data_IF_087089397051
#
_entry.id   IF_087089397051
#
_cell.length_a   1.000
_cell.length_b   1.000
_cell.length_c   1.000
_cell.angle_alpha   90.00
_cell.angle_beta   90.00
_cell.angle_gamma   90.00
#
_symmetry.space_group_name_H-M   'P 1'
#
loop_
_entity.id
_entity.type
_entity.pdbx_description
1 polymer ?
#
# COMPACT_ATOMS: atom_id res chain seq x y z
N UNK A 1 0.17 -18.92 12.26
CA UNK A 1 -1.23 -18.10 11.89
C UNK A 1 -0.58 -16.59 11.35
N UNK A 2 -0.14 -16.70 10.20
CA UNK A 2 0.47 -15.62 9.75
C UNK A 2 -0.54 -14.13 9.91
N UNK A 3 0.48 -13.46 10.79
CA UNK A 3 -0.18 -11.87 10.95
C UNK A 3 -0.21 -10.98 9.37
N UNK A 4 -1.30 -10.47 8.94
CA UNK A 4 -1.21 -9.43 7.59
C UNK A 4 -0.80 -7.87 7.89
N UNK A 5 -0.06 -7.60 7.24
CA UNK A 5 0.67 -6.00 7.42
C UNK A 5 -0.21 -5.45 7.05
N UNK A 6 -1.04 -4.48 7.79
CA UNK A 6 -1.74 -3.03 7.39
C UNK A 6 -1.45 -2.32 6.51
N UNK A 7 -1.97 -1.51 5.24
CA UNK A 7 -1.10 -0.64 4.59
C UNK A 7 -2.25 0.56 4.45
N UNK A 8 -1.99 1.34 5.07
CA UNK A 8 -2.61 2.83 5.17
C UNK A 8 -2.87 3.49 4.07
N UNK A 9 -4.05 3.49 3.27
CA UNK A 9 -4.83 4.12 2.10
C UNK A 9 -4.90 5.11 2.24
N UNK A 10 -5.06 6.10 1.05
CA UNK A 10 -5.25 8.00 1.32
C UNK A 10 -6.98 7.27 0.51
N UNK A 11 -7.40 6.62 0.20
CA UNK A 11 -9.24 6.46 -0.38
C UNK A 11 -9.58 5.93 0.79
N UNK A 12 -9.78 5.70 1.65
CA UNK A 12 -10.35 5.22 2.84
C UNK A 12 -10.93 3.90 2.58
N UNK A 13 -10.15 3.51 1.44
CA UNK A 13 -10.46 1.78 1.64
C UNK A 13 -9.26 0.96 2.29
N UNK A 14 -9.70 0.20 3.49
CA UNK A 14 -8.54 -0.86 4.18
C UNK A 14 -8.01 -1.66 3.58
N UNK A 15 -7.17 -1.78 3.40
CA UNK A 15 -5.61 -2.56 2.68
C UNK A 15 -4.64 -2.91 3.73
N UNK A 16 -4.79 -4.76 3.23
CA UNK A 16 -2.85 -5.29 4.00
C UNK A 16 -2.51 -6.06 3.04
N UNK A 17 -1.19 -5.99 3.43
CA UNK A 17 -0.35 -6.72 2.56
C UNK A 17 -0.04 -8.30 2.79
N UNK A 18 -0.34 -9.43 2.37
CA UNK A 18 -0.64 -10.54 2.07
C UNK A 18 0.66 -11.40 1.08
N UNK A 19 1.70 -11.59 1.71
CA UNK A 19 3.01 -12.37 1.28
C UNK A 19 3.32 -11.27 -0.17
N UNK A 20 3.35 -10.50 -0.08
CA UNK A 20 3.72 -9.50 -1.65
C UNK A 20 2.47 -8.89 -1.82
N UNK A 21 1.30 -9.46 -2.07
CA UNK A 21 0.30 -9.14 -2.54
C UNK A 21 -0.45 -7.89 -1.94
N UNK A 22 -0.92 -6.83 -2.21
CA UNK A 22 -1.77 -5.56 -2.26
C UNK A 22 -3.35 -6.11 -2.03
N UNK A 23 -4.04 -6.79 -0.50
CA UNK A 23 -5.04 -6.65 -1.23
C UNK A 23 -6.21 -5.86 -0.24
N UNK A 24 -7.37 -5.25 -1.08
CA UNK A 24 -7.83 -4.23 -0.61
C UNK A 24 -9.57 -5.10 0.24
N UNK A 25 -10.02 -4.36 1.23
CA UNK A 25 -11.05 -4.96 2.05
C UNK A 25 -12.49 -5.19 0.99
N UNK A 26 -13.09 -6.03 0.61
CA UNK A 26 -14.59 -6.13 0.11
C UNK A 26 -15.50 -5.92 1.28
N UNK A 27 -15.54 -6.53 2.53
CA UNK A 27 -16.76 -7.02 3.39
C UNK A 27 -15.68 -7.71 4.30
N UNK A 28 -17.06 -8.12 5.67
CA UNK A 28 -16.82 -8.45 6.63
C UNK A 28 -17.97 -8.95 7.22
N UNK A 29 -18.00 -10.41 7.78
CA UNK A 29 -18.30 -10.74 8.88
C UNK A 29 -18.25 -11.72 10.14
N UNK A 30 -18.57 -10.65 11.36
CA UNK A 30 -18.37 -10.80 12.39
C UNK A 30 -16.98 -10.37 12.37
N UNK A 31 -15.71 -11.48 12.83
CA UNK A 31 -14.77 -11.25 12.94
C UNK A 31 -13.58 -11.54 12.07
N UNK A 32 -14.54 -12.30 10.97
CA UNK A 32 -14.06 -12.53 9.51
C UNK A 32 -13.65 -11.57 8.59
N UNK A 33 -13.14 -10.99 8.08
CA UNK A 33 -12.54 -10.18 6.56
C UNK A 33 -12.34 -10.94 5.33
N UNK A 34 -12.94 -10.27 4.57
CA UNK A 34 -12.94 -11.05 3.50
C UNK A 34 -12.12 -9.78 2.45
N UNK A 35 -10.85 -10.17 1.48
CA UNK A 35 -10.55 -9.26 0.61
C UNK A 35 -10.09 -9.83 -0.56
N UNK A 36 -10.22 -9.03 -1.57
CA UNK A 36 -9.72 -9.25 -2.68
C UNK A 36 -8.16 -8.53 -3.44
N UNK A 37 -7.47 -8.96 -4.24
CA UNK A 37 -6.68 -8.57 -4.95
C UNK A 37 -6.84 -6.80 -5.47
N UNK A 38 -6.23 -6.29 -4.94
CA UNK A 38 -5.58 -4.83 -5.65
C UNK A 38 -6.28 -4.59 -7.24
N UNK A 39 -5.25 -5.42 -8.11
CA UNK A 39 -5.30 -5.86 -9.44
C UNK A 39 -6.39 -6.62 -10.40
N UNK A 40 -7.45 -6.67 -8.88
CA UNK A 40 -8.78 -7.34 -9.57
C UNK A 40 -9.20 -6.76 -11.44
N UNK A 41 -9.11 -5.37 -10.70
CA UNK A 41 -9.82 -4.24 -11.94
C UNK A 41 -8.62 -4.14 -13.47
N UNK A 42 -7.57 -4.13 -12.98
CA UNK A 42 -6.22 -4.09 -14.35
C UNK A 42 -6.10 -5.30 -14.56
N UNK A 43 -5.68 -6.78 -14.29
CA UNK A 43 -5.22 -7.56 -14.45
C UNK A 43 -6.27 -8.98 -14.35
N UNK A 44 -7.83 -8.93 -13.85
CA UNK A 44 -8.76 -9.55 -13.22
C UNK A 44 -8.44 -10.70 -12.83
N UNK A 45 -7.65 -10.25 -12.04
CA UNK A 45 -6.84 -11.01 -10.63
C UNK A 45 -8.23 -11.99 -9.61
N UNK A 46 -8.31 -12.74 -9.40
CA UNK A 46 -9.03 -13.61 -8.96
C UNK A 46 -8.56 -13.78 -7.26
N UNK A 47 -6.92 -13.36 -6.99
CA UNK A 47 -6.86 -13.76 -5.93
C UNK A 47 -8.17 -13.32 -4.22
N UNK A 48 -8.03 -13.81 -3.69
CA UNK A 48 -8.80 -13.68 -2.35
C UNK A 48 -8.32 -13.98 -1.05
N UNK A 49 -8.31 -13.26 -0.08
CA UNK A 49 -7.62 -13.40 1.08
C UNK A 49 -8.97 -13.70 2.32
N UNK A 50 -8.77 -14.32 2.97
CA UNK A 50 -9.67 -14.10 4.30
C UNK A 50 -8.85 -14.01 6.12
N UNK A 51 -8.76 -13.16 6.10
CA UNK A 51 -8.48 -12.70 7.46
C UNK A 51 -9.41 -13.28 8.88
N UNK A 52 -8.98 -13.75 10.23
CA UNK A 52 -9.61 -13.03 11.28
C UNK A 52 -9.16 -11.74 11.84
N UNK A 53 -9.91 -11.43 12.46
CA UNK A 53 -9.34 -10.03 13.42
C UNK A 53 -9.29 -10.22 14.82
N UNK A 54 -8.20 -10.69 15.31
CA UNK A 54 -8.15 -10.92 17.08
C UNK A 54 -7.18 -9.66 17.47
N UNK A 55 -7.32 -8.90 18.58
CA UNK A 55 -6.35 -8.03 19.34
C UNK A 55 -6.11 -7.03 17.93
N UNK A 56 -6.97 -6.26 17.32
CA UNK A 56 -6.68 -5.36 16.67
C UNK A 56 -5.62 -5.61 15.45
N UNK A 57 -5.72 -7.04 15.14
CA UNK A 57 -4.86 -7.58 14.35
C UNK A 57 -5.42 -8.74 13.56
N UNK A 58 -5.21 -8.54 12.01
CA UNK A 58 -5.33 -9.63 10.90
C UNK A 58 -4.59 -10.82 11.08
N UNK A 59 -5.03 -11.86 11.30
CA UNK A 59 -4.53 -12.96 11.21
C UNK A 59 -5.36 -13.27 10.11
N UNK A 60 -4.25 -13.94 9.07
CA UNK A 60 -4.47 -14.94 8.04
C UNK A 60 -5.19 -16.65 7.88
N UNK A 61 -6.39 -16.94 7.44
CA UNK A 61 -6.77 -18.28 7.78
C UNK A 61 -6.66 -18.72 6.27
N UNK A 62 -7.04 -17.82 5.08
CA UNK A 62 -6.97 -18.69 3.79
C UNK A 62 -6.64 -17.30 2.29
N UNK A 63 -5.54 -17.52 1.62
CA UNK A 63 -4.97 -17.09 0.78
C UNK A 63 -5.53 -18.08 -0.81
N UNK A 64 -5.83 -17.40 -1.82
CA UNK A 64 -6.11 -17.86 -3.07
C UNK A 64 -4.79 -17.24 -4.05
N UNK A 65 -4.31 -18.42 -4.66
CA UNK A 65 -3.62 -17.57 -5.88
C UNK A 65 -3.85 -16.76 -6.38
N UNK A 66 -2.85 -16.19 -7.27
CA UNK A 66 -2.85 -14.56 -7.82
C UNK A 66 -2.66 -15.56 -9.57
N UNK A 67 -3.03 -14.42 -10.08
CA UNK A 67 -2.53 -14.59 -11.80
C UNK A 67 -1.11 -13.66 -12.20
N UNK A 68 -0.60 -13.03 -11.08
CA UNK A 68 0.70 -12.27 -11.32
C UNK A 68 1.52 -12.47 -10.04
N UNK A 69 2.84 -11.59 -10.47
CA UNK A 69 3.77 -12.28 -9.56
C UNK A 69 3.74 -11.04 -7.78
N UNK A 70 4.01 -11.84 -7.18
CA UNK A 70 4.11 -10.52 -5.95
C UNK A 70 5.05 -9.29 -6.07
N UNK A 71 4.59 -7.77 -5.64
CA UNK A 71 5.04 -6.45 -6.12
C UNK A 71 5.51 -6.58 -4.73
N UNK A 72 6.77 -7.13 -3.58
CA UNK A 72 7.25 -6.84 -2.12
C UNK A 72 7.84 -5.32 -1.97
N UNK A 73 8.02 -4.87 -3.35
CA UNK A 73 8.28 -3.52 -3.12
C UNK A 73 7.74 -2.18 -3.08
N UNK A 74 6.05 -2.79 -3.85
CA UNK A 74 5.38 -1.79 -4.10
C UNK A 74 4.50 -1.16 -2.66
N UNK A 75 4.98 -2.53 -1.77
CA UNK A 75 4.51 -1.94 -0.31
C UNK A 75 5.24 -1.21 0.35
N UNK A 76 6.36 -0.80 -0.04
CA UNK A 76 7.79 -0.37 0.42
C UNK A 76 7.25 1.70 -0.08
N UNK A 77 6.86 1.19 -1.65
CA UNK A 77 6.91 2.73 -2.33
C UNK A 77 5.36 3.26 -1.67
N UNK A 78 4.13 2.56 -0.72
CA UNK A 78 3.27 3.34 -0.92
C UNK A 78 3.54 3.40 0.82
N UNK A 79 4.68 2.89 1.31
CA UNK A 79 5.05 3.70 2.73
C UNK A 79 5.52 4.57 2.74
N UNK A 80 6.20 4.80 1.77
CA UNK A 80 7.23 6.14 1.30
C UNK A 80 6.16 7.33 0.78
N UNK A 81 5.46 6.97 -0.41
CA UNK A 81 4.13 7.85 -0.57
C UNK A 81 3.54 8.63 0.58
N UNK A 82 3.06 7.58 1.91
CA UNK A 82 2.53 8.36 2.90
C UNK A 82 3.40 9.02 4.05
N UNK A 83 4.63 8.31 4.24
CA UNK A 83 5.65 9.46 4.92
C UNK A 83 5.58 10.92 4.17
N UNK A 84 5.72 10.97 2.68
CA UNK A 84 6.06 12.15 1.88
C UNK A 84 4.74 13.19 2.23
N UNK A 85 3.52 12.48 2.59
CA UNK A 85 2.50 13.63 2.56
C UNK A 85 2.36 13.98 3.76
N UNK A 86 2.59 13.11 5.12
CA UNK A 86 2.57 13.10 5.97
C UNK A 86 3.47 14.34 6.56
N UNK A 87 4.73 14.26 5.84
CA UNK A 87 5.83 15.79 6.26
C UNK A 87 5.28 16.70 5.63
N UNK A 88 4.66 16.94 3.82
CA UNK A 88 4.05 17.91 3.52
C UNK A 88 3.13 18.65 3.66
N UNK A 89 2.37 17.85 4.84
CA UNK A 89 1.34 18.49 5.75
C UNK A 89 2.12 18.89 6.82
N UNK A 90 3.19 18.52 7.33
CA UNK A 90 3.67 18.86 8.59
C UNK A 90 4.48 20.62 8.36
N UNK A 91 4.74 20.30 7.11
CA UNK A 91 5.85 21.47 6.79
C UNK A 91 5.60 22.32 5.85
N UNK A 92 5.66 23.59 5.93
CA UNK A 92 5.62 25.05 4.57
C UNK A 92 6.99 24.32 3.73
N UNK A 93 7.79 23.46 3.59
CA UNK A 93 8.86 23.33 2.94
C UNK A 93 8.53 23.55 1.39
N UNK A 94 9.12 23.74 0.79
CA UNK A 94 9.32 24.19 -0.46
C UNK A 94 8.89 22.67 -1.16
N UNK A 95 7.93 22.64 -2.47
CA UNK A 95 7.77 21.31 -2.70
C UNK A 95 9.32 20.24 -3.17
N UNK A 96 10.22 21.29 -3.69
CA UNK A 96 11.36 20.84 -4.52
C UNK A 96 12.48 20.02 -3.08
N UNK A 97 12.62 20.53 -2.14
CA UNK A 97 13.54 19.80 -1.12
C UNK A 97 12.47 18.79 -0.30
N UNK A 98 11.12 18.49 -0.34
CA UNK A 98 10.43 17.51 -0.11
C UNK A 98 11.01 15.84 -0.95
N UNK A 99 11.20 16.50 -2.16
CA UNK A 99 11.28 15.52 -2.95
C UNK A 99 12.91 15.68 -2.71
N UNK A 100 13.29 16.16 -2.49
CA UNK A 100 15.17 15.68 -2.56
C UNK A 100 15.29 14.61 -1.56
N UNK A 101 14.38 15.13 -0.52
CA UNK A 101 14.57 14.46 0.65
C UNK A 101 14.31 12.54 0.68
N UNK A 102 13.53 12.62 -0.25
CA UNK A 102 13.03 11.28 -0.35
C UNK A 102 13.37 10.19 -1.43
N UNK A 103 14.43 11.34 -2.74
CA UNK A 103 15.70 10.82 -3.41
C UNK A 103 16.71 10.52 -2.48
N UNK A 104 16.89 10.68 -1.58
CA UNK A 104 18.08 11.23 -0.67
C UNK A 104 18.25 9.61 0.20
N UNK A 105 16.38 9.41 0.88
CA UNK A 105 16.64 8.51 1.71
C UNK A 105 15.98 7.33 1.20
N UNK A 106 15.86 7.47 0.05
CA UNK A 106 15.42 5.90 -0.50
C UNK A 106 16.77 5.23 -1.11
N UNK A 107 16.56 3.84 -0.83
CA UNK A 107 18.00 2.65 -1.62
C UNK A 107 17.41 2.80 -2.99
N UNK A 108 18.81 2.41 -3.60
CA UNK A 108 19.11 2.52 -5.18
C UNK A 108 18.29 2.03 -5.97
N UNK A 109 17.91 0.55 -5.29
CA UNK A 109 17.47 -0.65 -5.73
C UNK A 109 15.55 -0.43 -5.87
N UNK A 110 14.92 0.69 -5.69
CA UNK A 110 13.54 1.09 -5.42
C UNK A 110 13.90 2.20 -6.28
N UNK A 111 14.41 2.54 -7.13
CA UNK A 111 13.92 3.86 -7.71
C UNK A 111 13.85 4.25 -8.87
N UNK A 112 13.72 2.51 -10.13
CA UNK A 112 12.80 2.29 -10.96
C UNK A 112 11.44 2.26 -10.55
N UNK A 113 10.83 2.41 -9.07
CA UNK A 113 9.78 2.29 -9.30
C UNK A 113 9.03 2.98 -8.53
N UNK A 114 9.21 4.03 -8.09
CA UNK A 114 9.01 5.86 -7.49
C UNK A 114 8.44 6.22 -8.90
N UNK A 115 7.45 6.96 -8.65
CA UNK A 115 6.75 7.97 -9.67
C UNK A 115 7.67 8.95 -10.15
N UNK A 116 7.26 9.28 -11.65
CA UNK A 116 8.15 10.72 -12.05
C UNK A 116 8.37 11.78 -10.93
N UNK A 117 9.13 12.47 -11.29
CA UNK A 117 9.35 13.96 -10.28
C UNK A 117 7.54 15.01 -10.43
N UNK A 118 7.42 14.97 -11.52
CA UNK A 118 6.03 15.61 -12.27
C UNK A 118 4.93 15.13 -11.25
N UNK A 119 4.71 13.40 -11.45
CA UNK A 119 3.34 12.91 -10.34
C UNK A 119 3.48 13.09 -9.04
N UNK A 120 4.70 13.27 -8.50
CA UNK A 120 5.35 13.79 -7.32
C UNK A 120 4.53 15.14 -7.02
N UNK A 121 5.35 16.01 -7.65
CA UNK A 121 4.65 17.35 -7.58
C UNK A 121 3.21 17.34 -7.77
N UNK A 122 2.40 16.81 -8.56
CA UNK A 122 1.05 16.69 -8.70
C UNK A 122 0.53 16.17 -7.48
N UNK A 123 0.89 15.38 -6.63
CA UNK A 123 0.60 14.84 -4.91
C UNK A 123 0.84 16.18 -4.10
N UNK A 124 2.01 16.78 -4.66
CA UNK A 124 1.84 17.94 -3.64
C UNK A 124 0.93 19.11 -3.59
N UNK A 125 0.75 19.50 -4.73
CA UNK A 125 -0.07 20.54 -5.40
C UNK A 125 -1.25 20.11 -4.84
N UNK A 126 -2.09 19.11 -4.78
CA UNK A 126 -3.62 18.27 -4.61
C UNK A 126 -3.60 18.73 -3.07
N UNK A 127 -2.67 18.65 -2.18
CA UNK A 127 -2.96 18.51 -0.67
C UNK A 127 -3.39 20.47 -0.71
#
# INVERSE_FOLDING_TARGET
MDICEIIPSICNKHKINVHGFIMVKDKNRNYMYYWYCEKQDMLNCKGRVTTILTEDQHHLVKATDHNHAAEANQVKVIKAIKLLKERSQQSNDNPVQVIQSIVAGTSQDVYPYLPSCDALRQTVKRI
#
